data_IF_620077734457
#
_entry.id   IF_620077734457
#
_cell.length_a   1.000
_cell.length_b   1.000
_cell.length_c   1.000
_cell.angle_alpha   90.00
_cell.angle_beta   90.00
_cell.angle_gamma   90.00
#
_symmetry.space_group_name_H-M   'P 1'
#
loop_
_entity.id
_entity.type
_entity.pdbx_description
1 polymer ?
#
# COMPACT_ATOMS: atom_id res chain seq x y z
N UNK A 1 8.37 -26.09 17.17
CA UNK A 1 8.46 -25.29 15.33
C UNK A 1 10.41 -25.73 16.24
N UNK A 2 11.37 -25.96 15.04
CA UNK A 2 12.58 -26.35 15.47
C UNK A 2 13.34 -24.98 14.96
N UNK A 3 14.54 -24.09 15.82
CA UNK A 3 15.23 -22.58 15.38
C UNK A 3 15.33 -22.87 13.89
N UNK A 4 15.48 -24.17 13.15
CA UNK A 4 15.73 -23.90 11.70
C UNK A 4 14.74 -23.67 11.10
N UNK A 5 13.35 -24.28 10.75
CA UNK A 5 12.11 -24.19 10.42
C UNK A 5 11.99 -22.65 10.71
N UNK A 6 12.10 -22.25 11.74
CA UNK A 6 11.86 -20.76 12.03
C UNK A 6 12.83 -19.26 10.96
N UNK A 7 13.85 -20.39 10.77
CA UNK A 7 14.69 -19.34 10.28
C UNK A 7 14.30 -19.62 8.56
N UNK A 8 13.90 -21.01 8.00
CA UNK A 8 13.49 -21.12 7.14
C UNK A 8 12.73 -20.11 6.50
N UNK A 9 11.39 -20.19 7.32
CA UNK A 9 10.27 -19.34 6.92
C UNK A 9 10.35 -17.50 6.88
N UNK A 10 11.21 -17.06 8.22
CA UNK A 10 11.80 -15.65 8.21
C UNK A 10 12.47 -15.27 6.24
N UNK A 11 13.24 -16.26 5.94
CA UNK A 11 14.03 -16.39 4.65
C UNK A 11 12.94 -16.31 3.66
N UNK A 12 12.02 -17.37 3.78
CA UNK A 12 10.71 -17.08 2.59
C UNK A 12 10.33 -15.88 2.85
N UNK A 13 9.93 -15.23 3.54
CA UNK A 13 9.17 -14.02 3.87
C UNK A 13 10.29 -12.87 3.47
N UNK A 14 11.39 -12.92 3.77
CA UNK A 14 12.37 -11.87 3.20
C UNK A 14 12.68 -11.82 1.87
N UNK A 15 12.09 -13.03 1.33
CA UNK A 15 13.05 -13.10 -0.43
C UNK A 15 11.79 -12.71 -1.06
N UNK A 16 10.55 -13.33 -0.21
CA UNK A 16 9.35 -12.51 -1.01
C UNK A 16 8.93 -10.88 -1.09
N UNK A 17 9.37 -10.56 0.11
CA UNK A 17 8.64 -8.78 0.15
C UNK A 17 10.04 -8.42 -0.64
N UNK A 18 10.59 -8.94 -0.58
CA UNK A 18 12.24 -8.37 -1.86
C UNK A 18 11.84 -8.38 -2.87
N UNK A 19 10.98 -9.56 -3.12
CA UNK A 19 10.15 -9.57 -4.74
C UNK A 19 9.51 -8.66 -5.08
N UNK A 20 8.66 -8.02 -4.06
CA UNK A 20 7.73 -6.94 -4.42
C UNK A 20 7.96 -5.37 -4.76
N UNK A 21 9.23 -5.22 -4.27
CA UNK A 21 9.87 -3.85 -4.12
C UNK A 21 9.75 -3.30 -5.35
N UNK A 22 10.39 -4.20 -6.28
CA UNK A 22 10.42 -3.39 -7.92
C UNK A 22 9.69 -2.64 -8.84
N UNK A 23 8.31 -3.61 -8.41
CA UNK A 23 7.10 -2.95 -8.85
C UNK A 23 6.40 -1.69 -8.14
N UNK A 24 6.76 -2.10 -6.36
CA UNK A 24 6.44 -1.29 -6.09
C UNK A 24 7.44 0.06 -5.75
N UNK A 25 8.84 -0.05 -6.24
CA UNK A 25 9.46 1.30 -5.86
C UNK A 25 9.10 2.07 -7.62
N UNK A 26 8.43 0.95 -8.86
CA UNK A 26 8.28 1.92 -9.68
C UNK A 26 6.75 2.65 -9.77
N UNK A 27 6.46 2.37 -8.95
CA UNK A 27 4.77 2.94 -8.82
C UNK A 27 5.33 4.22 -7.71
N UNK A 28 5.91 4.23 -7.07
CA UNK A 28 6.60 4.92 -6.02
C UNK A 28 7.35 6.52 -7.18
N UNK A 29 8.16 5.67 -7.81
CA UNK A 29 8.67 6.87 -9.11
C UNK A 29 7.28 7.60 -9.46
N UNK A 30 6.34 7.13 -10.07
CA UNK A 30 5.68 7.34 -11.24
C UNK A 30 4.97 8.53 -10.05
N UNK A 31 4.59 8.08 -8.69
CA UNK A 31 3.55 9.52 -7.71
C UNK A 31 4.78 10.14 -7.58
N UNK A 32 5.77 10.11 -7.76
CA UNK A 32 7.11 11.19 -7.66
C UNK A 32 7.31 12.02 -8.51
N UNK A 33 6.85 11.65 -9.74
CA UNK A 33 6.94 12.21 -11.14
C UNK A 33 5.64 13.30 -11.05
N UNK A 34 4.69 12.83 -10.51
CA UNK A 34 3.18 13.82 -10.42
C UNK A 34 2.98 14.41 -9.91
N UNK A 35 3.99 14.54 -8.40
CA UNK A 35 3.84 15.08 -7.34
C UNK A 35 5.23 15.60 -6.85
N UNK A 36 6.04 16.47 -7.80
CA UNK A 36 7.18 16.63 -6.91
C UNK A 36 7.70 16.86 -5.49
N UNK A 37 6.94 17.24 -5.06
CA UNK A 37 6.81 17.59 -3.22
C UNK A 37 7.05 16.41 -2.45
N UNK A 38 6.84 15.12 -2.84
CA UNK A 38 7.14 13.70 -2.08
C UNK A 38 8.70 13.68 -2.49
N UNK A 39 9.10 14.43 -3.46
CA UNK A 39 10.29 13.87 -3.91
C UNK A 39 11.69 13.96 -2.22
N UNK A 40 11.44 14.84 -1.60
CA UNK A 40 12.11 15.36 -0.54
C UNK A 40 11.65 13.97 0.51
N UNK A 41 10.42 13.78 0.87
CA UNK A 41 10.32 12.40 1.69
C UNK A 41 10.77 11.26 1.49
N UNK A 42 10.81 10.80 -0.32
CA UNK A 42 11.81 10.03 -0.62
C UNK A 42 12.96 9.96 -0.04
N UNK A 43 13.99 10.98 -0.43
CA UNK A 43 15.11 11.24 -0.05
C UNK A 43 15.54 11.23 1.10
N UNK A 44 14.68 11.78 1.96
CA UNK A 44 14.67 11.10 3.14
C UNK A 44 14.31 10.27 4.10
N UNK A 45 13.36 9.39 3.47
CA UNK A 45 13.21 7.93 4.04
C UNK A 45 14.52 6.89 3.69
N UNK A 46 14.80 7.22 2.01
CA UNK A 46 16.28 6.22 2.12
C UNK A 46 17.32 6.87 2.81
N UNK A 47 17.58 8.10 2.92
CA UNK A 47 18.71 8.05 3.75
C UNK A 47 18.33 7.43 4.94
N UNK A 48 17.92 7.55 5.79
CA UNK A 48 17.29 6.79 7.24
C UNK A 48 17.03 5.70 7.24
N UNK A 49 16.73 5.00 6.21
CA UNK A 49 16.81 3.71 6.48
C UNK A 49 17.50 2.74 5.53
N UNK A 50 18.83 3.45 5.10
CA UNK A 50 19.59 3.06 3.90
C UNK A 50 18.98 2.00 2.59
N UNK A 51 17.84 1.80 2.87
CA UNK A 51 17.45 1.36 1.49
C UNK A 51 15.70 1.89 1.69
N UNK A 52 15.08 1.34 -0.19
CA UNK A 52 13.16 2.21 -0.23
C UNK A 52 12.84 1.01 1.02
N UNK A 53 12.10 1.61 1.65
CA UNK A 53 10.94 0.39 2.55
C UNK A 53 9.64 1.09 1.85
N UNK A 54 8.72 0.40 0.43
CA UNK A 54 7.69 0.68 0.36
C UNK A 54 6.43 0.97 1.25
N UNK A 55 5.87 0.35 1.71
CA UNK A 55 5.09 -0.04 2.77
C UNK A 55 5.08 1.22 3.74
N UNK A 56 6.10 1.44 4.20
CA UNK A 56 6.84 2.76 5.18
C UNK A 56 6.69 3.86 4.62
N UNK A 57 7.22 4.20 3.45
CA UNK A 57 7.23 5.58 3.04
C UNK A 57 6.28 5.73 2.21
N UNK A 58 4.70 4.88 2.09
CA UNK A 58 3.68 5.03 1.48
C UNK A 58 2.94 5.43 2.64
N UNK A 59 3.05 5.13 4.01
CA UNK A 59 2.13 5.53 5.06
C UNK A 59 3.13 7.14 5.37
N UNK A 60 4.19 7.37 5.18
CA UNK A 60 4.76 8.81 4.70
C UNK A 60 3.79 9.55 4.21
N UNK A 61 3.92 9.21 2.93
CA UNK A 61 2.85 9.82 1.87
C UNK A 61 2.06 9.75 2.30
N UNK A 62 0.97 9.22 2.97
CA UNK A 62 -0.33 9.18 3.25
C UNK A 62 -0.74 10.17 4.61
N UNK A 63 0.61 10.30 5.24
CA UNK A 63 0.17 11.66 6.42
C UNK A 63 0.23 13.20 5.23
N UNK A 64 1.44 13.06 4.29
CA UNK A 64 1.97 14.10 3.65
C UNK A 64 0.65 14.63 2.77
N UNK A 65 -0.57 13.67 2.36
CA UNK A 65 -1.44 13.76 1.58
C UNK A 65 -2.47 14.57 2.79
N UNK A 66 -2.44 14.12 4.35
CA UNK A 66 -3.04 14.50 5.32
C UNK A 66 -2.72 16.36 5.50
N UNK A 67 -1.66 16.30 5.22
CA UNK A 67 -1.29 18.18 5.52
C UNK A 67 -1.66 18.79 4.34
N UNK A 68 -1.91 18.01 2.94
CA UNK A 68 -2.22 18.99 1.79
C UNK A 68 -3.54 18.90 1.84
N UNK A 69 -4.52 18.36 2.62
CA UNK A 69 -6.00 18.21 2.46
C UNK A 69 -5.93 19.30 4.11
N UNK A 70 -5.45 19.65 4.87
CA UNK A 70 -5.24 20.53 5.85
C UNK A 70 -5.45 22.24 5.39
N UNK A 71 -3.98 22.02 4.70
CA UNK A 71 -3.57 23.06 3.61
C UNK A 71 -4.21 24.23 3.02
N UNK A 72 -4.18 23.02 1.60
CA UNK A 72 -5.22 23.14 0.44
C UNK A 72 -6.65 23.93 0.16
N UNK A 73 -6.91 25.48 -0.19
CA UNK A 73 -8.21 25.63 -0.06
C UNK A 73 -8.79 24.97 -1.05
N UNK A 74 -8.11 24.43 -1.83
CA UNK A 74 -9.16 22.84 -2.95
C UNK A 74 -8.11 21.68 -3.08
N UNK A 75 -8.14 20.97 -1.94
CA UNK A 75 -7.96 19.78 -1.86
C UNK A 75 -8.41 18.83 -3.06
N UNK A 76 -9.27 18.68 -3.46
CA UNK A 76 -9.67 18.15 -4.41
C UNK A 76 -9.27 18.08 -5.81
N UNK A 77 -9.19 19.34 -6.09
CA UNK A 77 -8.38 19.83 -7.36
C UNK A 77 -7.19 20.04 -7.22
N UNK A 78 -6.01 20.19 -6.05
CA UNK A 78 -4.60 19.85 -5.85
C UNK A 78 -4.52 18.34 -5.93
N UNK A 79 -5.10 17.62 -5.29
CA UNK A 79 -4.72 16.30 -5.22
C UNK A 79 -5.59 15.32 -6.36
N UNK A 80 -6.29 15.70 -7.30
CA UNK A 80 -6.97 14.95 -8.75
C UNK A 80 -5.87 13.86 -9.06
N UNK A 81 -4.75 14.39 -9.70
CA UNK A 81 -3.84 13.75 -10.49
C UNK A 81 -3.44 12.70 -9.63
N UNK A 82 -3.39 12.88 -8.28
CA UNK A 82 -2.67 11.88 -7.28
C UNK A 82 -3.50 10.92 -6.91
N UNK A 83 -4.78 11.02 -6.93
CA UNK A 83 -6.05 10.02 -6.74
C UNK A 83 -5.93 9.38 -7.45
N UNK A 84 -5.95 9.90 -8.75
CA UNK A 84 -6.42 9.20 -10.37
C UNK A 84 -5.30 8.50 -10.53
N UNK A 85 -3.98 8.71 -10.15
CA UNK A 85 -3.03 7.71 -10.58
C UNK A 85 -2.75 6.63 -9.44
N UNK A 86 -3.27 6.78 -8.38
CA UNK A 86 -3.89 5.33 -7.17
C UNK A 86 -4.72 4.56 -7.86
N UNK A 87 -5.93 5.65 -8.63
CA UNK A 87 -7.25 4.36 -8.94
C UNK A 87 -6.83 3.98 -9.98
N UNK A 88 -6.23 4.24 -10.79
CA UNK A 88 -5.61 3.68 -12.39
C UNK A 88 -4.66 2.27 -12.00
N UNK A 89 -3.76 2.44 -10.78
CA UNK A 89 -3.16 1.76 -10.29
C UNK A 89 -3.57 0.03 -9.87
N UNK A 90 -4.82 0.41 -9.15
CA UNK A 90 -5.57 -0.64 -8.23
C UNK A 90 -5.81 -1.88 -9.49
N UNK A 91 -5.76 -2.89 -8.94
CA UNK A 91 -5.83 -4.01 -9.83
C UNK A 91 -6.75 -4.80 -8.84
N UNK A 92 -8.09 -5.10 -9.14
CA UNK A 92 -8.61 -6.13 -8.35
C UNK A 92 -8.23 -7.40 -7.88
N UNK A 93 -7.23 -8.09 -8.55
CA UNK A 93 -6.32 -9.43 -8.05
C UNK A 93 -5.42 -9.00 -7.01
N UNK A 94 -5.27 -8.04 -6.23
CA UNK A 94 -4.35 -8.01 -5.65
C UNK A 94 -2.54 -8.10 -5.42
N UNK A 95 -2.40 -6.99 -6.78
CA UNK A 95 -1.03 -6.94 -7.21
C UNK A 95 -0.27 -6.24 -6.06
N UNK A 96 1.17 -6.51 -6.31
CA UNK A 96 2.07 -6.05 -5.36
C UNK A 96 1.64 -4.04 -4.75
N UNK A 97 1.61 -3.29 -6.01
CA UNK A 97 0.98 -2.30 -5.78
C UNK A 97 -0.58 -2.35 -5.28
N UNK A 98 -1.43 -2.98 -5.48
CA UNK A 98 -2.56 -3.00 -4.69
C UNK A 98 -2.87 -2.69 -3.17
N UNK A 99 -1.67 -4.02 -2.94
CA UNK A 99 -1.36 -4.16 -1.64
C UNK A 99 -0.92 -3.19 -1.00
N UNK A 100 -0.22 -2.23 -1.78
CA UNK A 100 0.81 -1.59 -0.91
C UNK A 100 -0.36 -0.19 -1.09
N UNK A 101 -0.98 0.22 -2.08
CA UNK A 101 -1.98 1.37 -2.18
C UNK A 101 -2.88 0.61 -0.51
N UNK A 102 -3.41 -0.65 -0.64
CA UNK A 102 -4.56 -0.92 0.36
C UNK A 102 -3.67 -0.91 1.75
N UNK A 103 -2.93 -1.31 2.28
CA UNK A 103 -2.54 -1.74 3.58
C UNK A 103 -1.29 -0.20 3.94
N UNK A 104 -1.04 0.76 3.24
CA UNK A 104 -0.10 1.60 3.60
C UNK A 104 -0.64 3.12 2.97
N UNK A 105 -1.93 2.58 2.11
CA UNK A 105 -2.06 4.06 1.98
C UNK A 105 -4.16 3.62 2.57
N UNK A 106 -4.57 3.29 2.08
CA UNK A 106 -6.00 3.52 2.85
C UNK A 106 -6.25 3.24 3.72
N UNK A 107 -5.63 2.70 4.70
CA UNK A 107 -5.82 1.78 5.86
C UNK A 107 -4.96 2.86 6.57
N UNK A 108 -4.06 3.63 6.35
CA UNK A 108 -3.15 4.78 6.97
C UNK A 108 -4.20 6.22 6.92
N UNK A 109 -5.21 6.23 6.05
CA UNK A 109 -6.29 7.34 5.80
C UNK A 109 -7.43 7.46 6.24
N UNK A 110 -8.22 5.98 6.66
CA UNK A 110 -9.55 5.28 6.72
C UNK A 110 -10.53 6.13 7.67
N UNK A 111 -9.66 7.11 8.66
CA UNK A 111 -9.80 7.62 9.58
C UNK A 111 -10.21 9.56 9.32
N UNK A 112 -9.81 9.72 8.50
CA UNK A 112 -9.59 11.47 7.61
C UNK A 112 -10.74 11.10 6.87
N UNK A 113 -12.00 11.78 7.17
CA UNK A 113 -13.03 11.70 6.43
C UNK A 113 -12.72 12.76 5.33
N UNK A 114 -12.18 13.93 5.23
CA UNK A 114 -11.61 14.81 4.09
C UNK A 114 -10.64 14.06 2.87
N UNK A 115 -9.84 12.91 3.27
CA UNK A 115 -8.91 12.37 2.58
C UNK A 115 -9.99 11.18 1.66
N UNK A 116 -10.65 10.64 2.74
CA UNK A 116 -11.76 9.27 1.95
C UNK A 116 -12.60 10.00 1.04
N UNK A 117 -13.32 11.25 0.86
CA UNK A 117 -13.40 11.50 0.09
C UNK A 117 -13.24 11.96 -1.40
N UNK A 118 -12.19 12.45 -1.41
CA UNK A 118 -11.42 12.41 -2.74
C UNK A 118 -10.76 10.93 -3.22
N UNK A 119 -11.04 9.57 -2.68
CA UNK A 119 -11.07 8.42 -3.19
C UNK A 119 -12.09 8.04 -4.38
N UNK A 120 -11.46 7.59 -5.49
CA UNK A 120 -11.47 6.81 -6.82
C UNK A 120 -12.68 5.96 -6.29
N UNK A 121 -13.40 4.52 -6.83
CA UNK A 121 -14.31 4.33 -6.68
C UNK A 121 -14.00 2.59 -6.47
N UNK A 122 -13.16 2.56 -6.76
CA UNK A 122 -12.01 0.84 -6.36
C UNK A 122 -11.80 1.20 -5.42
N UNK A 123 -11.45 1.93 -4.78
CA UNK A 123 -10.38 3.47 -3.89
C UNK A 123 -11.32 3.11 -2.31
N UNK A 124 -12.84 3.52 -2.64
CA UNK A 124 -13.50 3.59 -2.11
C UNK A 124 -14.27 2.78 -1.67
N UNK A 125 -14.07 1.65 -2.71
CA UNK A 125 -15.13 0.25 -2.38
C UNK A 125 -14.30 -0.49 -1.15
N UNK A 126 -12.77 -0.58 -1.58
CA UNK A 126 -11.94 -1.14 -0.82
C UNK A 126 -12.22 -0.33 0.80
N UNK A 127 -12.34 0.68 0.84
CA UNK A 127 -12.57 1.66 2.29
C UNK A 127 -13.65 0.51 3.01
N UNK A 128 -14.59 0.52 2.18
CA UNK A 128 -16.30 0.10 2.73
C UNK A 128 -15.95 -0.89 3.38
N UNK A 129 -15.59 -2.04 2.30
CA UNK A 129 -15.05 -3.05 2.92
C UNK A 129 -14.27 -3.23 4.30
N UNK A 130 -13.03 -2.61 3.79
CA UNK A 130 -12.33 -2.54 5.06
C UNK A 130 -12.96 -2.29 6.76
N UNK A 131 -13.64 -0.90 5.95
CA UNK A 131 -14.24 -0.62 7.93
C UNK A 131 -15.63 -1.01 7.51
N UNK A 132 -15.79 -2.46 7.03
CA UNK A 132 -17.26 -3.24 7.96
C UNK A 132 -18.60 -2.78 6.94
N UNK A 133 -18.67 -1.56 6.23
CA UNK A 133 -19.65 -1.07 5.41
C UNK A 133 -20.39 -1.75 4.66
N UNK A 134 -19.21 -2.40 3.67
CA UNK A 134 -19.73 -3.47 2.73
C UNK A 134 -18.88 -4.71 3.13
N UNK A 135 -19.88 -6.15 1.92
CA UNK A 135 -19.23 -7.02 2.17
C UNK A 135 -18.51 -7.24 1.28
N UNK A 136 -16.65 -7.97 1.38
CA UNK A 136 -16.13 -8.32 -0.26
C UNK A 136 -17.06 -9.24 -1.79
N UNK A 137 -16.97 -8.74 -1.88
CA UNK A 137 -17.33 -9.66 -3.60
C UNK A 137 -16.33 -10.74 -3.51
N UNK A 138 -17.07 -11.99 -3.76
CA UNK A 138 -16.36 -13.19 -4.41
C UNK A 138 -15.48 -13.78 -4.82
N UNK A 139 -15.33 -12.53 -6.16
CA UNK A 139 -14.49 -12.23 -6.82
C UNK A 139 -12.86 -10.96 -6.15
N UNK A 140 -13.51 -10.61 -5.38
CA UNK A 140 -11.80 -9.67 -4.10
C UNK A 140 -11.90 -10.33 -2.90
N UNK A 141 -11.62 -11.68 -2.95
CA UNK A 141 -10.97 -12.59 -1.94
C UNK A 141 -9.58 -12.11 -2.56
N UNK A 142 -8.99 -11.64 -2.04
CA UNK A 142 -6.78 -11.62 -2.43
C UNK A 142 -6.68 -12.99 -1.84
N UNK A 143 -6.15 -13.40 -3.56
CA UNK A 143 -5.07 -14.77 -3.33
C UNK A 143 -4.28 -14.82 -2.20
N UNK A 144 -4.19 -15.98 -1.54
CA UNK A 144 -3.39 -16.59 -0.55
C UNK A 144 -2.22 -16.42 -1.07
N UNK A 145 -0.74 -15.75 -1.05
CA UNK A 145 0.50 -15.90 -2.23
C UNK A 145 0.80 -16.52 -1.56
N UNK A 146 1.34 -17.67 -2.49
CA UNK A 146 2.19 -18.88 -2.70
C UNK A 146 3.16 -19.07 -1.57
N UNK A 147 3.85 -18.18 -1.08
CA UNK A 147 4.56 -18.08 0.09
C UNK A 147 4.03 -18.23 1.11
N UNK A 148 2.73 -18.54 1.72
CA UNK A 148 1.91 -17.93 2.36
C UNK A 148 1.56 -19.29 2.61
N UNK A 149 1.30 -20.19 1.66
CA UNK A 149 0.55 -21.63 1.72
C UNK A 149 1.94 -22.34 1.91
N UNK A 150 3.15 -22.22 1.40
CA UNK A 150 4.18 -22.60 1.73
C UNK A 150 4.50 -22.56 3.62
N UNK A 151 4.54 -21.56 3.99
CA UNK A 151 4.81 -20.87 5.15
C UNK A 151 3.46 -22.31 6.32
N UNK A 152 2.00 -21.76 5.83
CA UNK A 152 1.31 -22.81 6.68
C UNK A 152 1.35 -24.46 6.46
N UNK A 153 1.88 -24.84 5.54
CA UNK A 153 2.35 -26.33 5.12
C UNK A 153 3.51 -26.48 6.12
N UNK A 154 4.66 -25.74 6.30
CA UNK A 154 5.72 -25.64 7.47
C UNK A 154 5.53 -25.29 8.59
N UNK A 155 4.56 -24.95 8.75
CA UNK A 155 3.82 -24.48 10.79
C UNK A 155 2.60 -25.62 10.46
N UNK A 156 2.57 -26.09 10.11
CA UNK A 156 1.42 -27.68 10.45
C UNK A 156 0.25 -26.93 10.07
N UNK A 157 0.21 -25.77 9.50
CA UNK A 157 -1.66 -25.67 9.88
C UNK A 157 -2.05 -26.21 7.87
N UNK A 158 -3.37 -26.65 8.53
CA UNK A 158 -3.98 -27.37 7.51
C UNK A 158 -4.98 -26.19 7.01
#
# INVERSE_FOLDING_TARGET
>A
MDDRTDQEIMDMLYTWTRTLVPAQARFIDELAALEPEIQPLIAEHIRDNDELLPTVLMGDIARWVGQVVRDSPDPRSRLAPFFARLEEAWEDDGGPVSELIAVSFVENVYDNPAIVRLLGPNLAHYYRVYTGQEKPRDDQRRPVPEILQQIRKKLGWS
#
